data_IF_107075022084
#
_entry.id   IF_107075022084
#
_cell.length_a   1.000
_cell.length_b   1.000
_cell.length_c   1.000
_cell.angle_alpha   90.00
_cell.angle_beta   90.00
_cell.angle_gamma   90.00
#
_symmetry.space_group_name_H-M   'P 1'
#
loop_
_entity.id
_entity.type
_entity.pdbx_description
1 polymer ?
#
# COMPACT_ATOMS: atom_id res chain seq x y z
N UNK A 1 -22.63 20.54 8.21
CA UNK A 1 -22.19 19.26 7.39
C UNK A 1 -20.88 19.31 7.92
N UNK A 2 -20.33 18.35 8.99
CA UNK A 2 -19.17 17.48 8.95
C UNK A 2 -18.38 17.41 7.56
N UNK A 3 -17.43 18.61 7.33
CA UNK A 3 -15.87 18.50 6.88
C UNK A 3 -15.27 17.37 6.59
N UNK A 4 -15.43 15.99 5.87
CA UNK A 4 -14.88 15.19 5.77
C UNK A 4 -13.45 15.79 6.16
N UNK A 5 -12.35 16.33 6.23
CA UNK A 5 -11.31 16.53 6.84
C UNK A 5 -11.46 16.93 8.23
N UNK A 6 -12.02 17.48 8.86
CA UNK A 6 -12.39 17.40 10.43
C UNK A 6 -12.35 16.06 11.04
N UNK A 7 -13.08 15.04 10.28
CA UNK A 7 -13.42 13.55 10.78
C UNK A 7 -11.88 13.15 10.17
N UNK A 8 -11.70 12.76 8.98
CA UNK A 8 -10.29 12.37 8.98
C UNK A 8 -9.01 12.75 10.16
N UNK A 9 -8.80 14.18 10.36
CA UNK A 9 -8.13 14.88 11.03
C UNK A 9 -8.10 14.40 12.97
N UNK A 10 -9.25 14.17 12.85
CA UNK A 10 -10.18 14.04 14.30
C UNK A 10 -9.86 12.09 14.77
N UNK A 11 -10.00 11.20 13.48
CA UNK A 11 -9.44 10.26 13.20
C UNK A 11 -7.68 9.59 13.44
N UNK A 12 -7.14 10.20 12.72
CA UNK A 12 -5.66 10.57 12.29
C UNK A 12 -5.21 10.81 14.28
N UNK A 13 -6.14 11.68 14.81
CA UNK A 13 -5.21 11.68 16.28
C UNK A 13 -5.54 11.01 17.66
N UNK A 14 -6.86 10.36 16.99
CA UNK A 14 -7.01 8.97 17.76
C UNK A 14 -6.41 7.82 18.01
N UNK A 15 -6.24 7.52 16.52
CA UNK A 15 -5.19 6.82 15.84
C UNK A 15 -4.26 6.28 16.92
N UNK A 16 -3.25 7.18 17.05
CA UNK A 16 -1.99 7.58 17.93
C UNK A 16 -2.40 6.36 19.13
N UNK A 17 -3.28 7.33 19.82
CA UNK A 17 -3.79 6.91 21.50
C UNK A 17 -4.57 5.46 21.23
N UNK A 18 -5.00 5.14 20.67
CA UNK A 18 -5.76 4.08 20.43
C UNK A 18 -4.72 2.65 19.74
N UNK A 19 -3.24 2.80 19.84
CA UNK A 19 -2.26 1.50 19.58
C UNK A 19 -1.64 1.06 20.65
N UNK A 20 -2.22 -0.32 20.55
CA UNK A 20 -1.59 -0.88 22.11
C UNK A 20 -0.19 -0.36 22.30
N UNK A 21 -0.24 -0.69 23.68
CA UNK A 21 1.60 -0.35 24.22
C UNK A 21 2.44 -1.74 23.63
N UNK A 22 3.40 -1.59 23.06
CA UNK A 22 4.34 -2.39 22.29
C UNK A 22 5.18 -3.62 23.34
N UNK A 23 4.52 -4.69 22.99
CA UNK A 23 4.58 -5.63 24.22
C UNK A 23 5.75 -6.12 24.14
N UNK A 24 5.96 -6.35 25.35
CA UNK A 24 8.18 -6.21 26.03
C UNK A 24 8.38 -7.36 25.37
N UNK A 25 7.47 -8.88 24.67
CA UNK A 25 7.65 -10.00 24.74
C UNK A 25 8.14 -10.28 23.53
N UNK A 26 8.11 -9.18 21.90
CA UNK A 26 7.94 -9.63 20.94
C UNK A 26 8.91 -8.86 19.93
N UNK A 27 10.07 -9.14 19.55
CA UNK A 27 10.60 -8.79 19.00
C UNK A 27 12.01 -9.81 18.43
N UNK A 28 11.75 -10.17 16.86
CA UNK A 28 12.66 -10.89 15.98
C UNK A 28 13.43 -9.56 15.00
N UNK A 29 14.46 -8.42 15.44
CA UNK A 29 15.14 -8.11 15.07
C UNK A 29 15.76 -8.47 14.04
N UNK A 30 15.53 -8.07 12.69
CA UNK A 30 16.19 -8.44 11.63
C UNK A 30 17.67 -7.57 11.61
N UNK A 31 18.89 -8.10 11.59
CA UNK A 31 19.69 -7.36 11.96
C UNK A 31 20.43 -6.03 10.75
N UNK A 32 19.87 -6.38 9.61
CA UNK A 32 20.56 -5.56 8.01
C UNK A 32 19.37 -4.62 7.65
N UNK A 33 17.79 -4.50 7.54
CA UNK A 33 16.90 -3.95 7.81
C UNK A 33 16.06 -3.63 8.84
N UNK A 34 15.77 -2.92 9.35
CA UNK A 34 15.14 -2.24 10.74
C UNK A 34 13.52 -2.41 10.25
N UNK A 35 12.96 -3.32 10.88
CA UNK A 35 11.50 -3.76 10.25
C UNK A 35 10.53 -4.23 11.71
N UNK A 36 9.68 -3.89 12.53
CA UNK A 36 9.09 -4.62 13.31
C UNK A 36 7.57 -5.32 13.24
N UNK A 37 7.72 -6.64 13.38
CA UNK A 37 6.64 -7.42 12.96
C UNK A 37 5.66 -7.62 14.07
N UNK A 38 4.53 -7.25 13.78
CA UNK A 38 2.87 -7.61 14.80
C UNK A 38 2.26 -8.63 14.29
N UNK A 39 2.40 -9.65 14.99
CA UNK A 39 1.61 -10.86 14.68
C UNK A 39 1.42 -11.87 15.41
N UNK A 40 0.57 -13.03 15.86
CA UNK A 40 0.47 -14.27 16.37
C UNK A 40 0.58 -15.25 15.26
N UNK A 41 1.03 -16.33 16.04
CA UNK A 41 0.88 -17.44 15.24
C UNK A 41 -0.50 -17.84 14.73
N UNK A 42 -1.47 -17.57 15.22
CA UNK A 42 -2.75 -17.90 15.12
C UNK A 42 -3.02 -16.56 13.47
N UNK A 43 -2.54 -15.63 13.60
CA UNK A 43 -3.12 -14.97 12.64
C UNK A 43 -2.30 -15.36 11.26
N UNK A 44 -0.93 -16.10 11.16
CA UNK A 44 -0.01 -16.42 10.46
C UNK A 44 -1.01 -17.83 10.20
N UNK A 45 -1.33 -18.58 10.76
CA UNK A 45 -2.10 -19.57 10.23
C UNK A 45 -3.40 -19.12 9.60
N UNK A 46 -3.90 -17.77 10.07
CA UNK A 46 -5.07 -17.45 9.15
C UNK A 46 -4.95 -16.88 7.55
N UNK A 47 -3.71 -16.22 7.91
CA UNK A 47 -2.81 -15.57 6.61
C UNK A 47 -2.52 -16.31 5.35
N UNK A 48 -2.25 -17.44 5.88
CA UNK A 48 -1.46 -18.94 5.06
C UNK A 48 -3.12 -19.51 4.57
N UNK A 49 -4.19 -19.40 5.02
CA UNK A 49 -5.73 -19.77 4.51
C UNK A 49 -6.04 -18.97 3.16
N UNK A 50 -5.48 -17.65 3.30
CA UNK A 50 -6.39 -16.57 2.54
C UNK A 50 -5.99 -16.48 1.28
N UNK A 51 -6.83 -16.85 -0.12
CA UNK A 51 -6.48 -16.88 -1.40
C UNK A 51 -5.89 -15.48 -2.13
N UNK A 52 -6.81 -14.10 -1.31
CA UNK A 52 -6.78 -13.13 -1.67
C UNK A 52 -6.21 -12.33 0.09
N UNK A 53 -5.18 -11.28 -0.55
CA UNK A 53 -4.37 -10.39 0.46
C UNK A 53 -4.81 -8.94 -0.30
N UNK A 54 -5.11 -8.31 0.67
CA UNK A 54 -4.40 -6.84 0.64
C UNK A 54 -3.13 -6.46 1.30
N UNK A 55 -2.45 -5.09 0.74
CA UNK A 55 -1.51 -4.69 1.43
C UNK A 55 -1.91 -3.22 1.63
N UNK A 56 -1.49 -2.34 2.51
CA UNK A 56 -1.53 -1.08 2.26
C UNK A 56 -0.43 -0.55 3.25
N UNK A 57 0.37 0.87 2.59
CA UNK A 57 1.19 1.19 3.31
C UNK A 57 0.29 2.47 3.86
N UNK A 58 0.33 2.82 4.99
CA UNK A 58 -0.47 3.76 5.53
C UNK A 58 0.47 4.70 6.06
N UNK A 59 0.46 6.15 5.96
CA UNK A 59 1.36 7.05 6.50
C UNK A 59 2.42 7.37 6.89
N UNK A 60 3.73 8.37 6.64
CA UNK A 60 4.97 8.83 7.11
C UNK A 60 4.65 8.17 8.51
N UNK A 61 5.02 7.67 9.35
CA UNK A 61 5.40 7.30 10.73
C UNK A 61 5.89 8.94 11.21
N UNK A 62 4.98 9.32 12.15
CA UNK A 62 5.69 10.71 12.59
C UNK A 62 6.62 10.34 14.08
N UNK A 63 7.24 8.69 14.02
CA UNK A 63 7.60 8.73 15.36
C UNK A 63 8.80 7.89 14.69
N UNK A 64 10.17 8.45 14.65
CA UNK A 64 11.30 8.15 14.29
C UNK A 64 12.23 6.86 15.67
N UNK A 65 11.98 5.77 14.79
CA UNK A 65 13.05 5.35 13.91
C UNK A 65 12.12 5.13 12.58
N UNK A 66 11.20 4.51 13.10
CA UNK A 66 9.90 4.28 11.78
C UNK A 66 9.85 5.14 11.05
N UNK A 67 9.45 4.92 9.57
CA UNK A 67 8.86 6.72 9.04
C UNK A 67 7.73 5.44 7.98
N UNK A 68 7.61 4.36 7.83
CA UNK A 68 6.43 4.01 7.28
C UNK A 68 5.87 2.87 8.06
N UNK A 69 4.75 2.62 7.70
CA UNK A 69 3.51 1.74 8.35
C UNK A 69 3.00 0.92 7.62
N UNK A 70 3.30 -0.95 7.28
CA UNK A 70 2.23 -1.40 6.42
C UNK A 70 1.20 -2.26 7.28
N UNK A 71 0.13 -2.82 6.66
CA UNK A 71 -0.79 -3.44 7.08
C UNK A 71 -1.06 -4.64 5.87
N UNK A 72 -0.98 -5.91 6.54
CA UNK A 72 -1.20 -7.12 5.29
C UNK A 72 -2.47 -7.99 5.82
N UNK A 73 -3.52 -7.34 5.22
CA UNK A 73 -4.99 -8.23 5.60
C UNK A 73 -5.22 -9.49 4.49
N UNK A 74 -6.29 -10.16 5.26
CA UNK A 74 -6.26 -11.64 4.30
C UNK A 74 -8.02 -11.81 4.28
N UNK A 75 -8.74 -11.75 3.48
CA UNK A 75 -9.91 -12.17 3.11
C UNK A 75 -10.05 -13.34 3.39
N UNK A 76 -10.75 -13.80 4.94
CA UNK A 76 -10.99 -14.53 5.66
C UNK A 76 -12.32 -14.62 6.03
N UNK A 77 -13.20 -15.45 6.33
CA UNK A 77 -14.77 -15.70 6.38
C UNK A 77 -15.19 -14.33 5.78
N UNK A 78 -15.35 -13.43 4.91
CA UNK A 78 -16.22 -12.91 3.92
C UNK A 78 -15.81 -11.49 4.60
N UNK A 79 -14.55 -12.06 5.34
CA UNK A 79 -14.09 -9.95 5.77
C UNK A 79 -12.50 -10.11 5.34
N UNK A 80 -12.13 -8.44 5.22
CA UNK A 80 -10.98 -7.94 5.11
C UNK A 80 -10.34 -8.11 6.46
N UNK A 81 -9.73 -9.09 6.71
CA UNK A 81 -8.92 -9.05 8.43
C UNK A 81 -7.23 -8.44 8.41
N UNK A 82 -6.46 -7.75 9.42
CA UNK A 82 -5.88 -8.03 9.54
C UNK A 82 -4.92 -8.51 10.09
N UNK A 83 -4.04 -9.07 9.46
CA UNK A 83 -2.83 -10.37 10.02
C UNK A 83 -1.68 -9.95 10.73
N UNK A 84 -1.45 -9.25 9.75
CA UNK A 84 0.34 -8.42 10.09
C UNK A 84 0.40 -7.31 10.21
N UNK A 85 1.03 -6.29 11.12
CA UNK A 85 1.22 -5.02 11.11
C UNK A 85 2.90 -4.91 11.12
N UNK A 86 3.21 -4.16 10.00
CA UNK A 86 4.65 -3.81 10.10
C UNK A 86 5.29 -2.53 10.46
N UNK A 87 6.60 -2.19 11.31
CA UNK A 87 6.34 -0.86 11.17
C UNK A 87 8.13 -1.02 10.93
N UNK A 88 8.50 -0.08 9.61
CA UNK A 88 9.61 -0.01 8.42
C UNK A 88 10.41 1.54 8.72
N UNK A 89 11.67 1.63 8.94
CA UNK A 89 12.57 2.31 9.03
C UNK A 89 13.00 3.23 7.69
N UNK A 90 11.99 2.42 6.63
CA UNK A 90 12.22 2.90 5.27
C UNK A 90 11.17 2.01 4.05
N UNK A 91 11.16 2.83 2.71
CA UNK A 91 10.21 2.46 1.77
C UNK A 91 10.65 2.09 0.23
N UNK A 92 12.06 1.37 0.81
CA UNK A 92 12.75 1.10 -0.32
C UNK A 92 12.13 -0.26 -0.73
N UNK A 93 12.14 -0.68 -2.14
CA UNK A 93 11.92 -1.76 -2.86
C UNK A 93 12.46 -3.11 -1.79
N UNK A 94 13.55 -3.07 -1.49
CA UNK A 94 14.69 -4.05 -0.51
C UNK A 94 13.89 -4.26 0.81
N UNK A 95 13.64 -3.28 1.38
CA UNK A 95 12.90 -3.32 2.52
C UNK A 95 12.05 -4.10 2.15
N UNK A 96 10.38 -3.88 1.31
CA UNK A 96 9.70 -4.38 1.24
C UNK A 96 10.05 -6.06 1.36
N UNK A 97 11.20 -6.28 0.00
CA UNK A 97 11.66 -7.69 -0.25
C UNK A 97 11.72 -8.23 1.21
N UNK A 98 12.76 -7.25 1.86
CA UNK A 98 13.42 -8.20 3.16
C UNK A 98 11.95 -8.34 3.83
N UNK A 99 11.14 -7.41 4.46
CA UNK A 99 9.77 -7.67 4.87
C UNK A 99 8.70 -9.05 4.26
N UNK A 100 8.34 -9.09 3.26
CA UNK A 100 8.41 -9.68 2.81
C UNK A 100 8.46 -11.71 2.75
N UNK A 101 10.09 -11.63 2.70
CA UNK A 101 10.90 -12.83 2.70
C UNK A 101 10.52 -13.15 4.51
N UNK A 102 10.68 -12.25 5.03
CA UNK A 102 10.26 -12.54 6.73
C UNK A 102 8.83 -13.20 6.64
N UNK A 103 8.17 -12.39 6.19
CA UNK A 103 6.60 -13.29 6.56
C UNK A 103 6.58 -14.21 5.44
N UNK A 104 7.01 -14.99 4.44
CA UNK A 104 6.96 -15.92 3.94
C UNK A 104 7.81 -17.08 4.90
N UNK A 105 8.83 -16.85 5.46
CA UNK A 105 9.67 -17.83 6.50
C UNK A 105 8.77 -18.27 7.76
N UNK A 106 8.02 -17.11 8.49
CA UNK A 106 7.57 -17.43 8.97
C UNK A 106 5.77 -18.14 9.27
N UNK A 107 5.25 -17.67 8.21
CA UNK A 107 4.20 -18.90 7.66
C UNK A 107 4.84 -19.76 7.44
N UNK A 108 5.65 -20.48 6.70
CA UNK A 108 6.29 -21.83 6.53
C UNK A 108 6.33 -22.60 7.68
N UNK A 109 7.66 -21.63 8.85
CA UNK A 109 7.49 -22.55 9.92
C UNK A 109 6.63 -22.65 10.82
N UNK A 110 5.17 -21.75 11.28
CA UNK A 110 4.14 -21.92 11.97
C UNK A 110 3.19 -22.99 11.37
N UNK A 111 2.98 -23.13 9.67
CA UNK A 111 2.51 -24.16 9.26
C UNK A 111 2.48 -24.88 8.03
N UNK A 112 3.54 -25.12 7.92
CA UNK A 112 4.61 -25.62 7.29
C UNK A 112 3.98 -25.75 5.66
N UNK A 113 3.44 -24.41 5.11
CA UNK A 113 2.64 -24.65 4.24
C UNK A 113 3.82 -23.63 3.67
N UNK A 114 4.41 -23.27 2.42
CA UNK A 114 4.36 -22.27 1.58
C UNK A 114 3.35 -21.10 1.51
N UNK A 115 3.39 -19.75 1.74
CA UNK A 115 2.77 -18.63 1.87
C UNK A 115 2.25 -18.12 0.12
N UNK A 116 1.19 -18.49 -0.26
CA UNK A 116 1.14 -19.12 -1.48
C UNK A 116 -0.75 -17.92 -2.10
N UNK A 117 -0.98 -16.97 -1.94
CA UNK A 117 -2.10 -16.32 -2.32
C UNK A 117 -2.22 -16.49 -3.27
N UNK A 118 -3.64 -16.72 -4.36
CA UNK A 118 -3.73 -16.16 -5.29
C UNK A 118 -3.76 -14.97 -6.34
N UNK A 119 -3.86 -13.55 -5.32
CA UNK A 119 -4.33 -12.44 -5.59
C UNK A 119 -3.76 -12.05 -4.41
N UNK A 120 -3.08 -10.22 -5.23
CA UNK A 120 -2.60 -9.95 -4.05
C UNK A 120 -3.41 -8.14 -4.68
N UNK A 121 -4.15 -7.61 -3.39
CA UNK A 121 -4.26 -5.66 -3.54
C UNK A 121 -3.54 -4.83 -2.59
N UNK A 122 -2.97 -4.45 -3.67
CA UNK A 122 -2.01 -3.06 -3.08
C UNK A 122 -2.09 -1.60 -3.27
N UNK A 123 -1.99 -0.77 -2.21
CA UNK A 123 -2.04 0.31 -3.44
C UNK A 123 -0.87 1.16 -4.18
N UNK A 124 -0.50 2.27 -4.58
CA UNK A 124 0.36 2.29 -5.85
C UNK A 124 1.82 2.65 -5.24
N UNK A 125 1.86 1.79 -4.75
CA UNK A 125 3.69 2.47 -4.42
C UNK A 125 4.88 1.47 -5.18
N UNK A 126 5.18 2.09 -5.94
CA UNK A 126 6.37 1.33 -6.88
C UNK A 126 7.13 0.18 -6.42
N UNK A 127 7.94 1.10 -5.08
CA UNK A 127 8.38 -0.40 -4.29
C UNK A 127 7.84 -1.27 -3.86
N UNK A 128 6.84 -1.01 -3.12
CA UNK A 128 6.09 -2.67 -2.80
C UNK A 128 5.71 -3.33 -4.29
N UNK A 129 5.10 -2.54 -5.14
CA UNK A 129 4.63 -3.53 -6.22
C UNK A 129 5.85 -4.18 -7.19
N UNK A 130 7.45 -3.96 -7.07
CA UNK A 130 8.25 -4.17 -7.43
C UNK A 130 8.66 -5.68 -6.36
N UNK A 131 8.55 -5.05 -5.46
CA UNK A 131 8.89 -6.26 -4.01
C UNK A 131 7.79 -7.53 -4.01
N UNK A 132 6.98 -7.23 -4.32
CA UNK A 132 5.44 -8.16 -4.51
C UNK A 132 6.12 -9.13 -5.96
N UNK A 133 6.37 -8.44 -6.75
CA UNK A 133 6.59 -8.95 -8.53
C UNK A 133 7.45 -9.63 -7.93
N UNK A 134 8.62 -9.82 -7.45
CA UNK A 134 9.95 -10.15 -6.95
C UNK A 134 9.44 -11.52 -5.83
N UNK A 135 9.01 -10.95 -4.77
CA UNK A 135 8.74 -12.16 -3.89
C UNK A 135 7.50 -13.37 -3.86
N UNK A 136 6.75 -12.79 -4.53
CA UNK A 136 5.19 -13.56 -5.10
C UNK A 136 5.34 -13.48 -6.10
N UNK A 137 5.96 -14.17 -7.15
CA UNK A 137 5.73 -14.13 -8.62
C UNK A 137 4.74 -14.43 -9.63
N UNK A 138 3.80 -15.45 -8.43
CA UNK A 138 2.80 -16.51 -9.57
C UNK A 138 1.40 -15.34 -8.96
N UNK A 139 1.65 -14.31 -8.46
CA UNK A 139 0.32 -13.91 -7.52
C UNK A 139 -0.16 -12.55 -8.49
N UNK A 140 -1.12 -12.76 -8.49
CA UNK A 140 -2.19 -12.02 -9.70
C UNK A 140 -1.90 -10.39 -8.50
N UNK A 141 -0.98 -9.34 -8.84
CA UNK A 141 -1.10 -8.36 -8.81
C UNK A 141 -2.56 -7.35 -9.21
N UNK A 142 -3.17 -6.38 -8.15
CA UNK A 142 -3.81 -5.35 -8.80
C UNK A 142 -3.95 -4.39 -7.85
N UNK A 143 -4.02 -2.89 -8.69
CA UNK A 143 -3.87 -2.01 -7.76
C UNK A 143 -5.49 -1.71 -6.47
N UNK A 144 -5.74 -0.89 -5.50
CA UNK A 144 -6.86 -0.79 -4.87
C UNK A 144 -7.32 0.21 -5.84
N UNK A 145 -8.72 0.09 -5.94
CA UNK A 145 -10.17 0.83 -6.23
C UNK A 145 -10.23 1.99 -5.39
N UNK A 146 -9.85 1.89 -4.38
CA UNK A 146 -10.33 2.95 -3.45
C UNK A 146 -9.28 4.09 -3.40
N UNK A 147 -7.94 4.07 -3.68
CA UNK A 147 -6.81 4.17 -3.99
C UNK A 147 -6.74 5.24 -5.45
N UNK A 148 -7.22 4.12 -6.52
CA UNK A 148 -7.45 4.78 -8.05
C UNK A 148 -8.44 6.03 -8.19
N UNK A 149 -9.76 6.18 -7.52
CA UNK A 149 -10.63 6.74 -7.60
C UNK A 149 -10.24 8.03 -6.83
N UNK A 150 -9.41 7.96 -5.73
CA UNK A 150 -8.70 9.24 -4.99
C UNK A 150 -8.00 9.84 -5.95
N UNK A 151 -7.05 9.11 -6.41
CA UNK A 151 -5.94 9.80 -7.80
C UNK A 151 -6.81 10.24 -8.57
N UNK A 152 -7.53 10.06 -9.20
CA UNK A 152 -8.21 9.89 -10.30
C UNK A 152 -8.97 11.87 -10.47
N UNK A 153 -9.66 11.51 -8.85
CA UNK A 153 -10.40 12.71 -8.19
C UNK A 153 -9.04 13.87 -8.23
N UNK A 154 -8.32 13.36 -7.45
CA UNK A 154 -7.35 14.78 -7.32
C UNK A 154 -6.68 15.47 -8.82
N UNK A 155 -6.85 14.53 -9.83
CA UNK A 155 -6.18 14.69 -11.39
C UNK A 155 -7.52 15.42 -11.75
N UNK A 156 -8.70 15.05 -11.67
CA UNK A 156 -10.47 16.05 -11.97
C UNK A 156 -9.98 17.40 -11.55
N UNK A 157 -9.70 17.59 -10.14
CA UNK A 157 -9.38 18.69 -9.42
C UNK A 157 -8.01 19.69 -9.98
N UNK A 158 -7.10 19.00 -10.43
CA UNK A 158 -5.93 19.75 -11.04
C UNK A 158 -6.08 20.31 -12.08
N UNK A 159 -6.85 19.19 -13.27
CA UNK A 159 -7.38 20.24 -14.62
C UNK A 159 -8.48 21.20 -13.78
N UNK A 160 -9.09 21.65 -13.20
CA UNK A 160 -9.71 22.52 -12.99
C UNK A 160 -11.28 21.50 -13.48
N UNK A 161 -11.56 20.39 -13.83
CA UNK A 161 -12.66 19.51 -14.33
C UNK A 161 -13.94 19.74 -12.91
N UNK A 162 -13.45 19.84 -12.08
CA UNK A 162 -14.34 19.67 -10.94
C UNK A 162 -15.11 20.46 -10.76
N UNK A 163 -16.53 20.68 -11.87
CA UNK A 163 -17.69 21.61 -12.14
C UNK A 163 -18.39 21.77 -10.62
N UNK A 164 -19.24 21.81 -10.54
CA UNK A 164 -20.50 22.36 -9.12
C UNK A 164 -21.22 20.75 -9.21
N UNK A 165 -21.10 20.21 -10.46
CA UNK A 165 -21.87 19.12 -10.54
C UNK A 165 -21.76 17.85 -10.42
N UNK A 166 -21.23 17.48 -8.60
CA UNK A 166 -20.83 16.85 -8.11
C UNK A 166 -21.08 14.84 -8.78
N UNK A 167 -20.63 14.61 -9.48
CA UNK A 167 -20.40 12.86 -10.10
C UNK A 167 -20.00 12.22 -9.20
N UNK A 168 -20.57 11.02 -8.50
CA UNK A 168 -19.29 10.61 -7.61
C UNK A 168 -18.80 9.96 -8.27
N UNK A 169 -17.20 10.03 -8.41
CA UNK A 169 -16.43 9.83 -9.58
C UNK A 169 -16.55 8.17 -9.44
N UNK A 170 -16.81 7.15 -8.50
CA UNK A 170 -17.26 5.88 -8.35
C UNK A 170 -18.24 5.63 -9.61
N UNK A 171 -19.52 6.20 -9.54
CA UNK A 171 -20.13 5.84 -10.42
C UNK A 171 -20.21 6.49 -12.13
N UNK A 172 -18.99 6.94 -12.43
CA UNK A 172 -18.10 7.22 -13.54
C UNK A 172 -16.95 5.74 -13.68
N UNK A 173 -16.47 5.75 -12.83
CA UNK A 173 -15.45 4.75 -13.02
C UNK A 173 -16.21 3.13 -13.57
N UNK A 174 -17.18 3.49 -12.91
CA UNK A 174 -17.92 1.96 -13.31
C UNK A 174 -18.88 1.89 -14.75
N UNK A 175 -19.43 3.19 -14.79
CA UNK A 175 -20.01 3.60 -16.10
C UNK A 175 -18.95 3.20 -16.63
N UNK A 176 -17.73 3.78 -17.23
CA UNK A 176 -16.62 3.77 -18.27
C UNK A 176 -16.11 2.51 -18.21
N UNK A 177 -16.40 1.38 -17.39
CA UNK A 177 -15.24 0.53 -17.71
C UNK A 177 -13.33 0.57 -17.25
N UNK A 178 -13.35 2.03 -16.81
CA UNK A 178 -12.15 2.25 -16.77
C UNK A 178 -11.22 1.30 -15.64
N UNK A 179 -12.04 0.89 -14.96
CA UNK A 179 -11.13 -0.23 -14.04
C UNK A 179 -10.51 -1.02 -14.18
N UNK A 180 -11.17 -2.01 -15.22
CA UNK A 180 -10.67 -3.34 -15.47
C UNK A 180 -9.65 -2.96 -16.51
N UNK A 181 -9.78 -1.65 -17.17
CA UNK A 181 -8.65 -0.91 -18.40
C UNK A 181 -7.43 -1.08 -17.57
N UNK A 182 -7.44 -0.24 -16.34
CA UNK A 182 -5.92 -0.34 -16.08
C UNK A 182 -5.43 -1.07 -14.66
N UNK A 183 -6.29 -2.02 -13.75
CA UNK A 183 -5.90 -1.87 -12.28
C UNK A 183 -6.15 -3.67 -12.12
N UNK A 184 -7.04 -3.99 -12.96
CA UNK A 184 -8.03 -5.06 -12.82
C UNK A 184 -6.67 -6.49 -12.75
N UNK A 185 -6.38 -6.39 -13.63
CA UNK A 185 -4.96 -7.62 -14.02
C UNK A 185 -3.44 -6.71 -14.67
N UNK A 186 -2.80 -7.45 -13.97
CA UNK A 186 -1.16 -6.63 -14.45
C UNK A 186 -1.37 -5.36 -14.12
N UNK A 187 -1.96 -4.64 -13.13
CA UNK A 187 -1.74 -3.00 -12.81
C UNK A 187 -0.77 -2.29 -13.19
N UNK A 188 -0.82 -1.36 -14.21
CA UNK A 188 0.11 -0.24 -14.96
C UNK A 188 -0.44 0.83 -14.04
N UNK A 189 0.12 0.93 -12.82
CA UNK A 189 -0.27 2.35 -12.20
C UNK A 189 0.67 3.09 -11.77
N UNK A 190 1.23 4.66 -11.69
CA UNK A 190 -0.15 5.11 -13.33
C UNK A 190 0.14 4.76 -14.02
N UNK A 191 -0.80 4.86 -14.84
CA UNK A 191 -1.27 4.95 -16.59
C UNK A 191 -0.16 5.40 -16.89
N UNK A 192 0.80 5.22 -18.00
CA UNK A 192 1.57 6.02 -18.82
C UNK A 192 0.79 7.49 -18.91
N UNK A 193 -0.19 7.62 -19.53
CA UNK A 193 -0.53 8.89 -19.68
C UNK A 193 -0.78 9.72 -18.23
N UNK A 194 -0.81 9.18 -16.63
CA UNK A 194 -0.82 9.72 -15.64
C UNK A 194 0.67 10.18 -15.24
N UNK A 195 1.56 9.28 -16.34
CA UNK A 195 3.07 9.51 -15.87
C UNK A 195 3.59 10.56 -16.55
N UNK A 196 3.38 11.58 -16.67
CA UNK A 196 3.62 12.66 -17.30
C UNK A 196 4.86 13.84 -16.49
N UNK A 197 4.78 12.97 -15.24
CA UNK A 197 5.91 13.85 -14.16
C UNK A 197 6.69 13.08 -13.25
N UNK A 198 7.85 12.27 -14.34
CA UNK A 198 8.87 12.29 -13.52
C UNK A 198 9.35 13.37 -12.75
N UNK A 199 9.83 13.03 -11.47
CA UNK A 199 10.40 13.71 -10.45
C UNK A 199 11.32 14.95 -11.25
N UNK A 200 11.37 15.94 -11.18
CA UNK A 200 12.31 16.92 -11.70
C UNK A 200 14.02 16.55 -11.67
N UNK A 201 14.67 16.06 -13.00
CA UNK A 201 15.56 16.87 -13.55
C UNK A 201 15.47 17.12 -14.73
N UNK A 202 14.93 17.90 -15.45
CA UNK A 202 16.09 19.09 -15.63
C UNK A 202 15.41 20.06 -16.01
N UNK A 203 15.35 21.27 -14.54
CA UNK A 203 15.31 23.03 -14.85
C UNK A 203 16.96 22.95 -14.32
N UNK A 204 18.02 22.94 -15.06
CA UNK A 204 19.07 23.53 -15.11
C UNK A 204 19.55 24.40 -16.17
N UNK A 205 19.41 26.12 -16.45
CA UNK A 205 19.84 26.89 -16.81
C UNK A 205 20.63 26.45 -17.87
N UNK A 206 20.59 26.45 -19.18
CA UNK A 206 21.27 26.74 -20.65
C UNK A 206 20.91 28.05 -21.03
N UNK A 207 20.86 29.03 -20.67
CA UNK A 207 20.46 30.30 -21.63
C UNK A 207 21.67 30.15 -22.36
N UNK A 208 21.93 30.40 -23.88
CA UNK A 208 22.60 30.13 -25.13
C UNK A 208 23.86 31.87 -24.75
N UNK A 209 24.40 31.66 -24.39
CA UNK A 209 25.79 32.98 -24.52
C UNK A 209 26.07 32.99 -26.38
N UNK A 210 25.36 33.92 -26.88
CA UNK A 210 25.47 34.34 -28.47
C UNK A 210 26.37 35.66 -28.22
N UNK A 211 27.64 35.46 -28.82
CA UNK A 211 28.43 36.16 -29.37
C UNK A 211 29.10 37.37 -28.22
#
# INVERSE_FOLDING_TARGET
>A
MLRFEAVKSRLERKKASLMPPIPNNFQQRNALHEFLVFTTEENLRKLAQCRQIFMDGTFKTQTAPFIQFVTIHGFYMERALSFVMVLMTGETEEMYKAMLRHIKRRVQHVTGQRWMPNKVTTDFEMAMMEALRTELPTVRSSGCYFHFCQSLWRKVQELGLSDSSYVPIHSWVISSNTWNAYVRDNAIFPPAVWNVFGRGSDNMNQQPCGR
#
